data_IF_913010208289
#
_entry.id   IF_913010208289
#
_cell.length_a   1.000
_cell.length_b   1.000
_cell.length_c   1.000
_cell.angle_alpha   90.00
_cell.angle_beta   90.00
_cell.angle_gamma   90.00
#
_symmetry.space_group_name_H-M   'P 1'
#
loop_
_entity.id
_entity.type
_entity.pdbx_description
1 polymer ?
#
# COMPACT_ATOMS: atom_id res chain seq x y z
N UNK A 1 -9.96 4.22 29.97
CA UNK A 1 -9.04 4.70 29.24
C UNK A 1 -8.87 6.04 28.71
N UNK A 2 -7.63 7.10 29.05
CA UNK A 2 -8.41 8.63 28.98
C UNK A 2 -7.78 8.78 27.48
N UNK A 3 -7.31 8.35 26.62
CA UNK A 3 -6.84 8.84 25.73
C UNK A 3 -7.26 7.90 24.73
N UNK A 4 -7.78 8.16 23.21
CA UNK A 4 -8.04 7.37 22.06
C UNK A 4 -6.27 7.39 21.19
N UNK A 5 -5.25 6.14 21.50
CA UNK A 5 -3.92 6.19 20.89
C UNK A 5 -4.60 6.29 19.04
N UNK A 6 -5.83 6.19 18.92
CA UNK A 6 -5.44 6.10 17.15
C UNK A 6 -5.70 7.50 16.93
N UNK A 7 -6.36 8.33 17.61
CA UNK A 7 -6.51 9.30 17.35
C UNK A 7 -5.44 10.30 17.18
N UNK A 8 -4.52 9.96 18.46
CA UNK A 8 -3.24 10.57 18.66
C UNK A 8 -2.09 10.68 18.08
N UNK A 9 -2.64 9.36 17.26
CA UNK A 9 -1.34 8.61 16.16
C UNK A 9 -2.02 9.29 15.20
N UNK A 10 -2.97 10.01 14.47
CA UNK A 10 -3.47 10.42 13.40
C UNK A 10 -3.07 12.07 13.47
N UNK A 11 -3.10 12.77 14.29
CA UNK A 11 -3.07 14.25 14.73
C UNK A 11 -1.12 14.10 14.92
N UNK A 12 -0.48 13.27 15.44
CA UNK A 12 0.44 13.17 15.42
C UNK A 12 1.69 13.04 13.79
N UNK A 13 0.78 12.47 13.30
CA UNK A 13 0.80 12.29 11.31
C UNK A 13 0.59 13.46 10.85
N UNK A 14 -0.59 13.92 11.26
CA UNK A 14 -0.38 15.45 10.59
C UNK A 14 0.09 16.36 11.04
N UNK A 15 0.64 16.41 12.06
CA UNK A 15 1.82 17.33 12.54
C UNK A 15 3.33 17.04 11.62
N UNK A 16 3.52 15.96 11.87
CA UNK A 16 4.39 15.35 10.81
C UNK A 16 4.48 15.83 9.86
N UNK A 17 3.15 15.50 8.92
CA UNK A 17 3.00 16.05 7.40
C UNK A 17 3.49 17.63 7.36
N UNK A 18 2.57 18.32 8.51
CA UNK A 18 3.01 20.18 8.76
C UNK A 18 4.43 20.08 9.25
N UNK A 19 5.18 19.26 9.36
CA UNK A 19 6.50 20.20 9.84
C UNK A 19 6.37 20.67 11.15
N UNK A 20 5.28 20.33 12.12
CA UNK A 20 5.21 20.71 13.48
C UNK A 20 6.35 20.17 14.49
N UNK A 21 7.52 20.45 14.58
CA UNK A 21 8.56 19.67 15.52
C UNK A 21 8.34 19.70 16.61
N UNK A 22 7.51 20.68 17.27
CA UNK A 22 6.99 20.77 18.86
C UNK A 22 6.02 19.80 19.34
N UNK A 23 4.80 20.14 18.35
CA UNK A 23 3.91 18.76 18.97
C UNK A 23 4.18 17.61 18.54
N UNK A 24 5.47 17.55 18.17
CA UNK A 24 5.98 16.16 18.02
C UNK A 24 7.16 15.54 18.89
N UNK A 25 7.70 16.94 19.27
CA UNK A 25 8.89 16.17 20.48
C UNK A 25 7.86 15.97 21.82
N UNK A 26 6.84 16.67 22.15
CA UNK A 26 6.40 16.67 23.44
C UNK A 26 5.54 15.62 23.47
N UNK A 27 5.08 14.29 22.73
CA UNK A 27 4.78 12.98 22.77
C UNK A 27 5.98 12.53 22.95
N UNK A 28 7.28 12.08 22.15
CA UNK A 28 8.02 11.16 22.15
C UNK A 28 8.67 11.10 23.74
N UNK A 29 9.03 9.45 24.03
CA UNK A 29 10.00 9.14 25.02
C UNK A 29 11.03 9.74 24.86
N UNK A 30 11.79 9.35 26.21
CA UNK A 30 13.43 9.58 26.40
C UNK A 30 14.19 8.19 25.45
N UNK A 31 13.58 7.24 25.19
CA UNK A 31 14.18 6.09 24.02
C UNK A 31 13.82 5.71 22.79
N UNK A 32 13.23 7.23 22.54
CA UNK A 32 12.30 7.00 21.34
C UNK A 32 12.98 6.87 19.97
N UNK A 33 12.89 6.23 18.97
CA UNK A 33 13.20 5.82 17.98
C UNK A 33 12.60 6.03 16.57
N UNK A 34 13.18 6.52 15.62
CA UNK A 34 12.46 7.03 14.12
C UNK A 34 12.98 6.43 12.97
N UNK A 35 12.02 6.26 12.20
CA UNK A 35 12.77 5.71 11.19
C UNK A 35 11.96 6.42 9.92
N UNK A 36 12.86 6.88 9.43
CA UNK A 36 11.98 7.51 7.74
C UNK A 36 12.74 7.41 6.48
N UNK A 37 12.32 7.19 5.32
CA UNK A 37 13.63 7.64 4.01
C UNK A 37 14.29 8.83 3.55
N UNK A 38 13.62 9.69 4.26
CA UNK A 38 13.81 11.29 4.38
C UNK A 38 15.03 11.57 5.61
N UNK A 39 15.48 10.45 6.34
CA UNK A 39 16.70 10.53 7.92
C UNK A 39 17.60 9.58 6.72
N UNK A 40 18.80 10.52 7.56
CA UNK A 40 20.03 9.46 8.03
C UNK A 40 19.96 8.42 9.39
N UNK A 41 20.24 7.64 8.71
CA UNK A 41 19.84 6.53 9.97
C UNK A 41 21.25 6.76 11.05
N UNK A 42 22.30 8.05 11.32
CA UNK A 42 23.37 8.22 11.65
C UNK A 42 23.29 8.78 12.85
N UNK A 43 22.11 9.75 13.03
CA UNK A 43 21.52 11.06 14.24
C UNK A 43 20.72 10.05 15.28
N UNK A 44 20.86 10.96 16.39
CA UNK A 44 19.37 10.65 17.63
C UNK A 44 18.32 10.77 17.01
N UNK A 45 17.52 10.16 17.63
CA UNK A 45 15.69 10.28 16.99
C UNK A 45 15.58 11.69 16.85
N UNK A 46 15.42 12.43 18.17
CA UNK A 46 15.38 13.94 17.94
C UNK A 46 15.99 14.79 16.77
N UNK A 47 17.09 14.47 16.67
CA UNK A 47 17.69 15.24 15.62
C UNK A 47 17.34 15.04 13.73
N UNK A 48 17.16 13.59 13.97
CA UNK A 48 16.18 12.58 12.74
C UNK A 48 14.99 14.01 12.51
N UNK A 49 13.87 13.68 13.42
CA UNK A 49 12.81 14.45 13.63
C UNK A 49 12.58 15.48 13.21
N UNK A 50 14.05 16.50 13.54
CA UNK A 50 13.90 17.64 13.45
C UNK A 50 14.60 18.14 12.01
N UNK A 51 15.44 17.15 11.34
CA UNK A 51 15.82 17.03 9.79
C UNK A 51 14.61 16.99 9.13
N UNK A 52 13.36 15.96 9.64
CA UNK A 52 12.19 15.26 8.43
C UNK A 52 11.66 16.39 8.77
N UNK A 53 11.24 17.21 9.84
CA UNK A 53 10.16 18.35 10.32
C UNK A 53 10.71 19.60 8.97
N UNK A 54 12.03 19.95 8.89
CA UNK A 54 12.39 20.60 8.21
C UNK A 54 12.55 20.89 6.51
N UNK A 55 12.55 18.84 6.22
CA UNK A 55 12.33 18.91 5.08
C UNK A 55 10.98 18.74 4.24
N UNK A 56 9.68 18.14 5.24
CA UNK A 56 8.72 18.15 4.74
C UNK A 56 7.75 19.45 4.59
N UNK A 57 8.57 20.36 5.45
CA UNK A 57 7.85 21.96 5.74
C UNK A 57 7.46 22.19 4.53
N UNK A 58 7.80 21.84 3.01
CA UNK A 58 7.70 21.92 1.94
C UNK A 58 6.43 21.37 1.31
N UNK A 59 6.34 20.11 1.76
CA UNK A 59 5.61 19.00 0.97
C UNK A 59 3.99 19.49 1.23
N UNK A 60 3.23 20.32 2.26
CA UNK A 60 1.76 20.31 2.06
C UNK A 60 1.66 21.18 0.98
N UNK A 61 2.23 22.23 0.26
CA UNK A 61 1.88 23.01 -1.06
C UNK A 61 2.34 22.18 -2.22
N UNK A 62 2.98 20.75 -2.05
CA UNK A 62 2.69 20.29 -3.80
C UNK A 62 1.92 19.01 -3.92
N UNK A 63 1.55 18.43 -2.23
CA UNK A 63 1.48 16.79 -2.16
C UNK A 63 0.16 17.33 -1.17
N UNK A 64 -1.12 16.73 -1.17
CA UNK A 64 -1.90 16.12 0.03
C UNK A 64 -1.86 14.90 0.13
N UNK A 65 -2.75 14.52 1.48
CA UNK A 65 -2.75 13.36 2.07
C UNK A 65 -3.93 12.82 2.45
N UNK A 66 -4.58 11.47 2.10
CA UNK A 66 -5.47 11.00 2.78
C UNK A 66 -5.44 9.51 3.24
N UNK A 67 -5.73 9.57 4.56
CA UNK A 67 -5.81 8.36 5.18
C UNK A 67 -7.18 7.45 4.77
N UNK A 68 -7.08 6.50 4.66
CA UNK A 68 -7.44 5.14 4.23
C UNK A 68 -7.80 4.60 5.79
N UNK A 69 -7.04 4.06 6.88
CA UNK A 69 -7.17 3.39 7.78
C UNK A 69 -6.21 3.48 8.85
N UNK A 70 -6.77 3.87 10.39
CA UNK A 70 -6.41 3.85 11.40
C UNK A 70 -6.63 2.72 11.96
N UNK A 71 -5.70 1.95 12.50
CA UNK A 71 -5.49 0.44 13.01
C UNK A 71 -4.68 0.18 14.19
N UNK A 72 -5.56 -0.06 15.46
CA UNK A 72 -4.68 -0.82 16.91
C UNK A 72 -4.46 -2.48 16.22
N UNK A 73 -3.02 -2.68 15.91
CA UNK A 73 -3.11 -4.40 15.31
C UNK A 73 -1.96 -4.81 16.51
N UNK A 74 -1.82 -3.88 17.87
CA UNK A 74 -1.67 -5.15 19.05
C UNK A 74 -1.66 -3.73 20.15
N UNK A 75 -2.16 -4.29 21.08
CA UNK A 75 -2.34 -4.30 22.61
C UNK A 75 -2.17 -4.66 23.90
N UNK A 76 -1.31 -4.44 24.64
CA UNK A 76 -1.36 -4.84 26.35
C UNK A 76 -1.59 -3.72 27.42
N UNK A 77 -1.24 -3.94 28.34
CA UNK A 77 -1.24 -2.65 29.18
C UNK A 77 -0.29 -2.22 29.41
N UNK A 78 0.55 -2.08 28.85
CA UNK A 78 2.08 -1.10 28.71
C UNK A 78 2.56 -1.05 27.41
N UNK A 79 1.85 -1.83 26.31
CA UNK A 79 2.42 -1.23 24.55
C UNK A 79 0.84 -1.15 23.99
N UNK A 80 1.20 0.03 23.12
CA UNK A 80 0.06 0.15 21.80
C UNK A 80 0.23 -0.10 20.58
N UNK A 81 0.35 -0.48 19.85
CA UNK A 81 0.70 -0.81 18.41
C UNK A 81 -0.47 -0.07 17.45
N UNK A 82 -0.01 1.53 16.52
CA UNK A 82 -1.01 1.85 15.72
C UNK A 82 -0.12 1.74 14.57
N UNK A 83 -1.43 1.11 13.47
CA UNK A 83 -1.33 1.42 11.98
C UNK A 83 -1.91 2.18 11.32
N UNK A 84 -1.35 3.69 10.51
CA UNK A 84 -2.15 4.08 9.70
C UNK A 84 -1.57 4.03 8.04
N UNK A 85 -2.33 4.28 7.37
CA UNK A 85 -2.03 3.46 6.17
C UNK A 85 -2.68 5.07 5.34
N UNK A 86 -2.23 5.34 4.62
CA UNK A 86 -2.87 6.69 3.78
C UNK A 86 -2.31 6.31 2.21
N UNK A 87 -2.99 7.43 1.58
CA UNK A 87 -2.62 7.84 -0.03
C UNK A 87 -1.38 9.09 0.02
N UNK A 88 -0.65 9.39 -0.79
CA UNK A 88 -0.12 10.64 -0.95
C UNK A 88 -0.76 10.94 -2.37
N UNK A 89 -1.14 12.05 -2.70
CA UNK A 89 -1.48 12.72 -4.16
C UNK A 89 -0.97 14.20 -4.34
N UNK A 90 -0.31 13.77 -5.70
CA UNK A 90 0.03 14.75 -6.21
C UNK A 90 -0.91 15.82 -7.19
N UNK A 91 -0.44 17.16 -7.56
CA UNK A 91 -1.38 17.85 -8.88
C UNK A 91 -2.25 16.92 -9.59
N UNK A 92 -1.69 16.00 -10.39
CA UNK A 92 -1.92 15.25 -11.61
C UNK A 92 -2.81 14.33 -10.93
N UNK A 93 -3.18 14.13 -9.56
CA UNK A 93 -4.11 12.98 -9.08
C UNK A 93 -3.84 11.53 -9.17
N UNK A 94 -2.27 11.64 -9.44
CA UNK A 94 -1.30 10.32 -9.34
C UNK A 94 -1.56 10.25 -7.50
N UNK A 95 -1.30 8.65 -7.26
CA UNK A 95 -1.09 8.33 -5.82
C UNK A 95 -0.31 7.52 -5.25
N UNK A 96 0.41 7.82 -4.32
CA UNK A 96 1.00 6.93 -3.56
C UNK A 96 0.93 6.55 -2.59
N UNK A 97 0.44 5.28 -1.73
CA UNK A 97 0.38 4.72 -0.83
C UNK A 97 1.14 5.10 0.24
N UNK A 98 1.26 5.28 1.95
CA UNK A 98 2.27 5.28 2.16
C UNK A 98 1.57 4.75 3.73
N UNK A 99 2.74 4.02 4.46
CA UNK A 99 2.39 2.90 5.92
C UNK A 99 2.96 4.63 7.17
N UNK A 100 2.55 4.74 8.41
CA UNK A 100 3.40 4.83 9.50
C UNK A 100 2.58 3.80 10.55
N UNK A 101 3.91 3.28 10.96
CA UNK A 101 3.71 2.63 12.68
C UNK A 101 4.24 3.35 13.25
N UNK A 102 3.26 3.46 14.88
CA UNK A 102 3.48 4.04 15.78
C UNK A 102 3.26 3.03 16.90
N UNK A 103 4.55 3.06 18.08
CA UNK A 103 4.55 2.31 18.83
C UNK A 103 4.53 2.92 20.08
N UNK A 104 3.47 3.25 21.11
CA UNK A 104 3.38 3.73 22.16
C UNK A 104 3.53 3.07 23.50
N UNK A 105 3.92 3.15 24.28
CA UNK A 105 4.44 3.02 25.87
C UNK A 105 2.81 3.14 26.65
N UNK A 106 2.07 2.64 26.85
CA UNK A 106 1.22 2.90 28.08
C UNK A 106 1.73 3.21 29.71
N UNK A 107 1.38 4.26 29.91
CA UNK A 107 2.23 4.60 31.89
C UNK A 107 0.99 5.27 31.99
N UNK A 108 0.61 5.12 33.31
CA UNK A 108 -0.13 5.48 34.42
C UNK A 108 -0.70 7.13 34.53
N UNK A 109 0.47 8.05 34.46
CA UNK A 109 0.37 9.75 34.29
C UNK A 109 -0.15 10.22 32.54
N UNK A 110 0.92 9.30 31.16
CA UNK A 110 0.75 9.54 29.81
C UNK A 110 1.06 8.84 29.13
N UNK A 111 0.45 8.20 27.95
CA UNK A 111 1.56 7.66 26.84
C UNK A 111 2.26 8.44 26.29
N UNK A 112 3.14 7.73 25.95
CA UNK A 112 4.47 7.86 25.30
C UNK A 112 5.06 7.28 24.00
N UNK A 113 5.90 7.82 22.96
CA UNK A 113 5.63 7.33 21.96
C UNK A 113 7.34 6.85 22.14
N UNK A 114 7.35 5.79 21.68
CA UNK A 114 8.84 5.48 21.93
C UNK A 114 9.08 4.57 20.40
N UNK A 115 8.45 4.60 19.32
CA UNK A 115 8.31 3.89 18.53
C UNK A 115 8.21 4.77 17.00
N UNK A 116 8.10 4.97 16.49
CA UNK A 116 7.98 5.82 15.11
C UNK A 116 9.04 5.05 13.37
N UNK A 117 8.10 4.38 12.72
CA UNK A 117 8.08 4.20 11.06
C UNK A 117 7.52 4.63 10.26
N UNK A 118 8.01 5.77 9.44
CA UNK A 118 7.45 6.10 8.33
C UNK A 118 8.18 5.49 7.05
N UNK A 119 7.15 4.86 6.04
CA UNK A 119 7.42 4.30 5.08
C UNK A 119 6.77 5.15 3.93
N UNK A 120 7.41 6.03 3.58
CA UNK A 120 6.64 7.08 2.26
C UNK A 120 7.53 6.68 1.26
N UNK A 121 7.30 6.42 0.15
CA UNK A 121 7.87 6.18 -1.30
C UNK A 121 8.06 7.41 -1.68
N UNK A 122 8.78 8.39 -1.25
CA UNK A 122 9.46 9.18 -1.76
C UNK A 122 10.59 9.35 -1.75
N UNK A 123 11.08 10.19 -2.93
CA UNK A 123 12.97 10.30 -3.20
C UNK A 123 13.52 10.02 -2.21
N UNK A 124 15.35 9.75 -2.73
CA UNK A 124 16.17 9.39 -2.05
C UNK A 124 16.81 10.79 -1.36
N UNK A 125 17.62 10.44 -0.14
CA UNK A 125 17.34 11.56 0.59
C UNK A 125 17.93 12.54 0.06
N UNK A 126 19.12 13.04 -1.04
CA UNK A 126 19.21 13.74 -1.91
C UNK A 126 18.61 14.04 -2.86
N UNK A 127 17.44 13.90 -3.39
CA UNK A 127 16.23 14.74 -4.32
C UNK A 127 15.70 15.65 -3.42
N UNK A 128 15.76 17.07 -4.33
CA UNK A 128 15.05 18.06 -3.90
C UNK A 128 13.30 17.72 -3.83
N UNK A 129 12.44 18.37 -2.88
CA UNK A 129 11.53 17.76 -2.67
C UNK A 129 10.40 18.27 -3.60
N UNK A 130 10.78 20.03 -3.78
CA UNK A 130 9.79 20.67 -4.97
C UNK A 130 9.99 19.88 -6.53
N UNK A 131 11.15 18.64 -6.85
CA UNK A 131 10.81 17.88 -7.85
C UNK A 131 10.20 16.28 -7.57
N UNK A 132 9.76 16.06 -6.65
CA UNK A 132 8.52 15.03 -6.06
C UNK A 132 7.39 14.85 -6.86
N UNK A 133 7.74 13.49 -7.69
CA UNK A 133 6.29 12.87 -8.60
C UNK A 133 6.21 11.99 -7.86
N UNK A 134 5.22 11.69 -8.51
CA UNK A 134 4.33 10.23 -8.16
C UNK A 134 4.92 9.31 -8.85
N UNK A 135 4.94 9.52 -10.13
CA UNK A 135 4.89 9.14 -11.55
C UNK A 135 6.55 8.26 -11.80
N UNK A 136 7.21 8.81 -10.70
CA UNK A 136 8.61 8.02 -10.65
C UNK A 136 8.85 6.39 -10.77
N UNK A 137 7.88 5.71 -9.68
CA UNK A 137 8.15 4.24 -9.62
C UNK A 137 7.47 3.54 -9.78
N UNK A 138 6.38 3.32 -10.54
CA UNK A 138 5.60 2.22 -11.09
C UNK A 138 6.16 2.07 -12.45
N UNK A 139 7.59 1.52 -12.58
CA UNK A 139 8.44 0.61 -13.75
C UNK A 139 7.59 -0.55 -13.65
N UNK A 140 6.60 -0.84 -13.50
CA UNK A 140 6.31 -1.93 -13.45
C UNK A 140 7.12 -3.35 -13.97
N UNK A 141 6.64 -4.83 -12.96
CA UNK A 141 7.76 -5.76 -13.36
C UNK A 141 7.13 -6.75 -14.65
N UNK A 142 8.00 -6.39 -15.79
CA UNK A 142 7.45 -7.18 -16.75
C UNK A 142 7.59 -8.68 -16.79
N UNK A 143 6.64 -9.67 -17.18
CA UNK A 143 6.89 -10.94 -17.17
C UNK A 143 6.77 -11.37 -18.68
N UNK A 144 7.56 -11.91 -19.42
CA UNK A 144 7.29 -12.63 -20.69
C UNK A 144 6.74 -13.97 -20.83
N UNK A 145 5.35 -13.90 -21.56
CA UNK A 145 4.65 -14.98 -21.35
C UNK A 145 4.63 -15.80 -22.77
N UNK A 146 4.72 -17.07 -22.82
CA UNK A 146 4.74 -17.84 -24.39
C UNK A 146 3.17 -18.53 -24.70
N UNK A 147 2.56 -18.32 -25.52
CA UNK A 147 1.21 -18.62 -25.63
C UNK A 147 1.32 -20.09 -26.35
N UNK A 148 0.36 -20.52 -26.06
CA UNK A 148 -0.18 -22.01 -26.96
C UNK A 148 0.33 -22.10 -28.11
N UNK A 149 0.30 -20.89 -28.81
CA UNK A 149 0.48 -21.00 -30.67
C UNK A 149 2.52 -20.31 -30.79
N UNK A 150 2.84 -20.86 -29.67
CA UNK A 150 4.52 -20.08 -29.78
C UNK A 150 4.75 -18.19 -29.72
N UNK A 151 4.00 -17.72 -29.60
CA UNK A 151 4.12 -16.26 -29.45
C UNK A 151 4.37 -15.53 -28.57
N UNK A 152 5.47 -15.01 -28.09
CA UNK A 152 6.12 -13.86 -26.61
C UNK A 152 4.98 -13.12 -27.09
N UNK A 153 4.50 -12.78 -25.41
CA UNK A 153 4.09 -11.43 -24.96
C UNK A 153 4.74 -11.08 -23.82
N UNK A 154 5.01 -9.39 -23.66
CA UNK A 154 5.62 -8.85 -22.45
C UNK A 154 4.18 -8.35 -21.94
N UNK A 155 4.53 -8.70 -20.72
CA UNK A 155 3.15 -8.19 -20.19
C UNK A 155 3.39 -7.67 -18.68
N UNK A 156 2.83 -6.11 -18.65
CA UNK A 156 3.15 -5.71 -17.26
C UNK A 156 1.83 -6.24 -16.50
N UNK A 157 2.50 -6.86 -15.03
CA UNK A 157 2.01 -7.54 -14.19
C UNK A 157 0.59 -6.51 -13.40
N UNK A 158 0.75 -5.48 -13.27
CA UNK A 158 -0.16 -4.60 -12.57
C UNK A 158 -1.45 -4.36 -14.09
N UNK A 159 -1.64 -4.31 -15.03
CA UNK A 159 -2.35 -4.71 -16.34
C UNK A 159 -3.36 -6.39 -16.19
N UNK A 160 -2.36 -7.05 -16.11
CA UNK A 160 -3.60 -8.17 -15.88
C UNK A 160 -4.68 -7.99 -14.28
N UNK A 161 -5.67 -8.49 -15.18
CA UNK A 161 -7.23 -8.08 -13.99
C UNK A 161 -7.31 -9.76 -13.01
N UNK A 162 -6.75 -10.83 -13.71
CA UNK A 162 -7.07 -12.17 -12.65
C UNK A 162 -5.98 -12.87 -14.02
N UNK A 163 -5.70 -14.24 -13.36
CA UNK A 163 -5.21 -15.37 -13.34
C UNK A 163 -6.58 -16.43 -13.37
N UNK A 164 -6.75 -17.28 -14.77
CA UNK A 164 -7.74 -18.46 -14.39
C UNK A 164 -7.02 -20.02 -14.83
N UNK A 165 -7.14 -21.18 -14.04
CA UNK A 165 -7.27 -22.19 -14.71
C UNK A 165 -8.40 -23.10 -15.52
N UNK A 166 -7.77 -23.44 -16.51
CA UNK A 166 -8.88 -23.74 -17.36
C UNK A 166 -7.72 -25.37 -17.65
N UNK A 167 -7.91 -26.23 -17.33
CA UNK A 167 -7.40 -27.72 -17.61
C UNK A 167 -6.02 -27.71 -17.56
N UNK A 168 -5.20 -28.17 -17.97
CA UNK A 168 -3.55 -27.82 -18.21
C UNK A 168 -3.35 -26.32 -18.67
N UNK A 169 -4.09 -25.48 -18.56
CA UNK A 169 -3.70 -24.06 -19.05
C UNK A 169 -3.93 -22.88 -17.84
N UNK A 170 -3.31 -22.07 -18.22
CA UNK A 170 -3.65 -21.09 -17.59
C UNK A 170 -3.82 -19.69 -18.55
N UNK A 171 -5.33 -18.94 -17.79
CA UNK A 171 -5.21 -17.79 -18.71
C UNK A 171 -5.19 -16.58 -18.18
N UNK A 172 -4.08 -16.13 -19.02
CA UNK A 172 -4.14 -14.68 -18.27
C UNK A 172 -5.32 -13.83 -18.86
N UNK A 173 -5.92 -13.46 -17.92
CA UNK A 173 -6.96 -11.92 -18.35
C UNK A 173 -6.68 -10.94 -18.02
N UNK A 174 -6.73 -9.57 -19.74
CA UNK A 174 -6.12 -8.48 -19.57
C UNK A 174 -7.60 -7.56 -19.92
N UNK A 175 -7.36 -6.37 -19.74
CA UNK A 175 -8.36 -5.30 -20.09
C UNK A 175 -9.13 -5.63 -21.45
N UNK A 176 -8.09 -5.73 -22.75
CA UNK A 176 -9.18 -6.42 -24.21
C UNK A 176 -8.23 -7.40 -24.77
N UNK A 177 -7.48 -8.22 -24.07
CA UNK A 177 -7.54 -9.56 -24.67
C UNK A 177 -6.73 -10.49 -23.04
N UNK A 178 -6.41 -11.86 -24.01
CA UNK A 178 -6.33 -13.39 -22.83
C UNK A 178 -5.06 -13.60 -23.62
N UNK A 179 -4.87 -14.13 -22.97
CA UNK A 179 -3.34 -14.91 -23.16
C UNK A 179 -3.32 -16.25 -22.43
N UNK A 180 -3.44 -17.51 -23.22
CA UNK A 180 -3.97 -18.81 -22.54
C UNK A 180 -1.96 -19.77 -22.54
N UNK A 181 -1.12 -19.52 -21.69
CA UNK A 181 -0.25 -20.63 -21.37
C UNK A 181 -0.70 -21.66 -20.51
N UNK A 182 0.45 -22.32 -21.36
CA UNK A 182 0.58 -23.91 -20.96
C UNK A 182 1.80 -24.13 -19.40
N UNK A 183 0.99 -23.95 -18.11
CA UNK A 183 1.70 -23.15 -17.46
C UNK A 183 0.76 -23.60 -16.14
N UNK A 184 1.07 -24.26 -14.89
CA UNK A 184 -0.23 -24.52 -13.62
C UNK A 184 -0.41 -23.45 -13.33
N UNK A 185 -1.63 -22.79 -12.74
CA UNK A 185 -1.68 -21.83 -12.31
C UNK A 185 -1.04 -21.29 -10.97
N UNK A 186 -0.84 -22.62 -10.02
CA UNK A 186 0.37 -22.63 -8.84
C UNK A 186 1.55 -21.88 -9.48
N UNK A 187 1.91 -22.55 -10.30
CA UNK A 187 3.60 -22.35 -10.64
C UNK A 187 3.51 -21.13 -11.34
N UNK A 188 2.80 -20.73 -12.45
CA UNK A 188 2.70 -19.04 -12.83
C UNK A 188 2.55 -17.83 -11.80
N UNK A 189 1.70 -18.51 -10.71
CA UNK A 189 1.79 -17.45 -9.62
C UNK A 189 2.71 -17.29 -8.85
N UNK A 190 3.72 -17.79 -8.85
CA UNK A 190 5.38 -17.57 -8.38
C UNK A 190 5.79 -16.53 -8.22
N UNK A 191 5.81 -15.90 -9.68
CA UNK A 191 6.22 -15.23 -10.44
C UNK A 191 5.29 -13.73 -10.68
N UNK A 192 4.30 -13.83 -10.03
CA UNK A 192 3.18 -12.56 -9.59
C UNK A 192 3.33 -12.03 -8.61
N UNK A 193 3.41 -10.96 -8.30
CA UNK A 193 3.88 -10.12 -6.49
C UNK A 193 2.36 -10.70 -5.82
N UNK A 194 3.08 -10.34 -4.25
CA UNK A 194 2.00 -10.42 -3.43
C UNK A 194 0.86 -9.72 -3.46
N UNK A 195 0.29 -8.95 -4.66
CA UNK A 195 -1.31 -8.34 -4.21
C UNK A 195 -1.83 -9.21 -5.70
N UNK A 196 -1.46 -10.14 -6.29
CA UNK A 196 -2.35 -11.56 -6.51
C UNK A 196 -2.51 -12.73 -5.68
N UNK A 197 -3.79 -12.54 -5.38
CA UNK A 197 -4.60 -13.51 -4.19
C UNK A 197 -5.13 -14.53 -4.76
N UNK A 198 -5.13 -16.15 -3.93
CA UNK A 198 -5.72 -16.95 -4.60
C UNK A 198 -6.96 -17.15 -4.16
N UNK A 199 -7.98 -16.66 -4.31
CA UNK A 199 -9.31 -16.73 -3.86
C UNK A 199 -9.91 -17.94 -4.25
N UNK A 200 -9.54 -18.92 -5.24
CA UNK A 200 -10.56 -20.04 -5.57
C UNK A 200 -9.31 -20.92 -5.73
N UNK A 201 -9.78 -22.20 -6.08
CA UNK A 201 -8.39 -23.62 -7.12
C UNK A 201 -8.08 -22.67 -8.50
N UNK A 202 -9.11 -22.43 -9.32
CA UNK A 202 -9.33 -22.15 -10.93
C UNK A 202 -9.17 -20.68 -10.55
N UNK A 203 -9.14 -19.59 -9.65
CA UNK A 203 -8.84 -18.34 -9.60
C UNK A 203 -8.35 -17.71 -8.94
N UNK A 204 -6.86 -16.45 -9.06
CA UNK A 204 -6.24 -15.54 -8.75
C UNK A 204 -6.79 -14.81 -9.29
N UNK A 205 -6.91 -13.37 -8.51
CA UNK A 205 -7.03 -12.31 -8.85
C UNK A 205 -6.04 -11.19 -8.44
N UNK A 206 -6.14 -10.09 -9.63
CA UNK A 206 -5.10 -8.86 -8.71
C UNK A 206 -5.70 -7.83 -7.96
N UNK A 207 -5.43 -7.71 -6.73
CA UNK A 207 -6.78 -7.47 -5.58
C UNK A 207 -6.74 -5.73 -5.84
N UNK A 208 -5.49 -4.98 -7.35
CA UNK A 208 -5.63 -4.02 -7.70
C UNK A 208 -6.79 -3.36 -8.51
N UNK A 209 -7.24 -4.72 -9.31
CA UNK A 209 -8.51 -4.34 -9.95
C UNK A 209 -9.79 -4.65 -9.14
N UNK A 210 -9.88 -4.39 -7.70
CA UNK A 210 -11.11 -5.01 -7.02
C UNK A 210 -11.95 -3.93 -6.64
N UNK A 211 -13.30 -4.29 -7.93
CA UNK A 211 -14.46 -3.04 -7.54
C UNK A 211 -14.94 -3.53 -6.50
N UNK A 212 -16.01 -4.47 -6.24
CA UNK A 212 -16.41 -4.81 -4.57
C UNK A 212 -15.88 -6.36 -4.02
N UNK A 213 -15.91 -6.83 -2.87
CA UNK A 213 -15.91 -7.98 -2.09
C UNK A 213 -17.19 -8.22 -1.10
N UNK A 214 -18.30 -9.31 -1.79
CA UNK A 214 -19.08 -10.15 -2.03
C UNK A 214 -18.79 -11.06 -1.09
N UNK A 215 -20.07 -11.83 -0.33
CA UNK A 215 -19.91 -13.01 0.46
C UNK A 215 -19.56 -14.18 -0.41
N UNK A 216 -20.02 -14.11 -1.19
CA UNK A 216 -20.12 -15.21 -2.67
C UNK A 216 -19.14 -15.37 -4.02
N UNK A 217 -18.66 -13.69 -4.23
CA UNK A 217 -18.11 -13.11 -5.08
C UNK A 217 -17.11 -12.25 -4.76
N UNK A 218 -16.43 -11.84 -5.78
CA UNK A 218 -15.47 -10.39 -6.38
C UNK A 218 -15.71 -10.32 -7.80
N UNK A 219 -15.91 -8.76 -7.48
CA UNK A 219 -16.13 -8.05 -9.40
C UNK A 219 -15.00 -7.23 -8.98
N UNK A 220 -14.29 -7.76 -10.34
CA UNK A 220 -13.31 -7.14 -10.99
C UNK A 220 -13.40 -5.79 -11.53
N UNK A 221 -13.05 -5.02 -11.99
CA UNK A 221 -12.73 -4.25 -13.16
C UNK A 221 -12.95 -4.38 -14.59
N UNK A 222 -13.67 -3.89 -15.58
CA UNK A 222 -14.12 -4.51 -16.66
C UNK A 222 -15.86 -5.76 -16.56
N UNK A 223 -16.29 -5.63 -15.28
CA UNK A 223 -17.10 -6.39 -14.90
C UNK A 223 -16.73 -7.82 -14.60
N UNK A 224 -16.03 -8.28 -14.47
CA UNK A 224 -15.68 -10.25 -14.33
C UNK A 224 -16.48 -10.18 -12.67
N UNK A 225 -16.58 -11.41 -12.63
CA UNK A 225 -17.36 -11.80 -11.29
C UNK A 225 -16.48 -13.11 -10.77
N UNK A 226 -15.59 -13.24 -9.87
CA UNK A 226 -14.97 -14.44 -9.20
C UNK A 226 -15.82 -14.76 -8.43
N UNK A 227 -15.85 -16.29 -8.33
CA UNK A 227 -16.44 -17.08 -7.25
C UNK A 227 -15.74 -17.56 -6.08
N UNK A 228 -16.30 -17.16 -5.07
CA UNK A 228 -15.56 -17.45 -3.80
C UNK A 228 -16.04 -18.97 -3.22
N UNK A 229 -15.27 -19.80 -2.68
CA UNK A 229 -16.21 -20.73 -2.01
C UNK A 229 -16.71 -20.68 -0.32
N UNK A 230 -17.29 -21.12 -0.55
CA UNK A 230 -18.51 -20.64 1.15
C UNK A 230 -17.47 -20.81 2.09
N UNK A 231 -17.16 -22.28 2.26
CA UNK A 231 -16.27 -22.18 3.20
C UNK A 231 -15.07 -21.38 3.62
N UNK A 232 -14.06 -21.15 2.28
CA UNK A 232 -13.26 -20.19 2.45
C UNK A 232 -13.31 -18.62 2.85
N UNK A 233 -15.64 -18.23 2.29
CA UNK A 233 -15.71 -16.74 2.28
C UNK A 233 -14.80 -15.80 3.15
N UNK A 234 -14.96 -16.05 4.53
CA UNK A 234 -13.95 -15.06 5.54
C UNK A 234 -12.74 -15.47 5.22
N UNK A 235 -11.77 -16.25 5.36
CA UNK A 235 -10.47 -16.20 5.15
C UNK A 235 -10.08 -15.39 3.52
N UNK A 236 -10.42 -15.57 2.33
CA UNK A 236 -10.35 -15.28 1.35
C UNK A 236 -10.49 -13.48 1.53
N UNK A 237 -11.71 -12.85 2.22
CA UNK A 237 -11.87 -11.77 2.31
C UNK A 237 -11.05 -10.84 3.24
N UNK A 238 -10.74 -11.97 4.42
CA UNK A 238 -9.41 -11.34 4.99
C UNK A 238 -8.17 -11.28 4.38
N UNK A 239 -7.20 -12.32 3.39
CA UNK A 239 -6.36 -12.41 2.61
C UNK A 239 -6.64 -11.39 1.68
N UNK A 240 -7.73 -10.74 1.09
CA UNK A 240 -7.76 -9.97 -0.19
C UNK A 240 -7.55 -8.84 0.48
N UNK A 241 -8.23 -8.22 1.43
CA UNK A 241 -8.31 -6.91 2.13
C UNK A 241 -7.09 -6.76 2.98
N UNK A 242 -5.98 -7.20 3.35
CA UNK A 242 -4.48 -7.44 3.79
C UNK A 242 -3.70 -7.38 2.57
N UNK A 243 -3.79 -8.26 1.70
CA UNK A 243 -3.05 -7.51 0.31
C UNK A 243 -3.42 -6.78 -0.58
N UNK A 244 -5.07 -5.60 -0.60
CA UNK A 244 -5.24 -4.78 -0.97
C UNK A 244 -4.23 -4.07 -0.16
N UNK A 245 -4.20 -3.99 1.14
CA UNK A 245 -3.87 -2.71 1.74
C UNK A 245 -2.24 -2.84 1.71
N UNK A 246 -1.30 -4.02 1.76
CA UNK A 246 -0.21 -3.97 0.92
C UNK A 246 -0.10 -3.92 -0.56
N UNK A 247 -0.90 -3.70 -1.42
CA UNK A 247 -0.88 -3.42 -2.47
C UNK A 247 -1.29 -1.57 -3.09
N UNK A 248 -2.12 -1.76 -2.05
CA UNK A 248 -2.31 0.04 -2.06
C UNK A 248 -0.79 0.94 -1.91
N UNK A 249 -0.46 0.53 -0.74
CA UNK A 249 1.30 0.75 -0.38
C UNK A 249 2.08 0.52 -1.58
N UNK A 250 1.39 -0.17 -2.82
CA UNK A 250 2.64 -0.23 -4.21
C UNK A 250 2.03 0.70 -5.42
N UNK A 251 0.41 0.66 -5.30
CA UNK A 251 0.33 1.18 -6.30
C UNK A 251 -1.59 1.90 -6.20
N UNK A 252 -1.31 3.27 -6.48
CA UNK A 252 -2.71 3.55 -7.22
C UNK A 252 -2.08 3.90 -8.60
N UNK A 253 -1.77 3.19 -9.53
CA UNK A 253 -1.96 3.54 -11.01
C UNK A 253 -2.83 2.34 -11.74
N UNK A 254 -3.77 3.44 -12.03
CA UNK A 254 -4.79 3.53 -13.12
C UNK A 254 -6.04 2.98 -12.95
N UNK A 255 -6.57 4.37 -12.69
CA UNK A 255 -7.81 4.24 -13.09
C UNK A 255 -8.25 6.25 -13.27
N UNK A 256 -7.57 6.34 -15.02
CA UNK A 256 -8.39 7.72 -15.83
C UNK A 256 -7.62 7.70 -17.08
N UNK A 257 -8.15 6.81 -17.73
CA UNK A 257 -7.91 6.90 -19.64
C UNK A 257 -9.12 6.63 -20.46
N UNK A 258 -9.93 6.83 -20.56
CA UNK A 258 -10.91 7.01 -21.59
C UNK A 258 -10.44 8.22 -22.24
N UNK A 259 -10.14 7.74 -23.52
CA UNK A 259 -9.75 8.86 -24.57
C UNK A 259 -11.34 9.39 -25.16
N UNK A 260 -11.37 10.89 -24.57
CA UNK A 260 -12.66 12.00 -25.15
C UNK A 260 -12.08 12.14 -26.75
N UNK A 261 -12.72 10.59 -27.54
CA UNK A 261 -13.03 10.80 -29.10
C UNK A 261 -13.30 12.42 -29.56
N UNK A 262 -12.98 12.99 -30.87
CA UNK A 262 -13.27 14.45 -30.71
C UNK A 262 -14.67 14.65 -31.54
#
# INVERSE_FOLDING_TARGET
>A
MQYDLSERSLDLFDALWHGELNTCLEQVDTGFSFVSPLTNAHEPAPKQLESYCKRVSSLPKILDYRVLQVRRVFETEETCIILLLGNVLDSSRETIGFRCTFVWHIQPEEPRLVHMHFSLPLAPPDMPIDKLSVSAQARGNPIILRDTDGHSHVVNRAEVLYLESRHQYTIVHLPQRQIRVRIALSELLRDFPDYFVRVHRSYVINVLHVEQISRREIRLAGGSHIPIPERRSKSVREEVLDAMIRARLVSERENSISPKRK
#
